data_IF_833021469121
#
_entry.id   IF_833021469121
#
_cell.length_a   1.000
_cell.length_b   1.000
_cell.length_c   1.000
_cell.angle_alpha   90.00
_cell.angle_beta   90.00
_cell.angle_gamma   90.00
#
_symmetry.space_group_name_H-M   'P 1'
#
loop_
_entity.id
_entity.type
_entity.pdbx_description
1 polymer ?
#
# COMPACT_ATOMS: atom_id res chain seq x y z
N UNK A 1 15.88 1.07 -25.99
CA UNK A 1 15.93 -0.15 -24.61
C UNK A 1 14.96 0.68 -23.58
N UNK A 2 15.11 1.63 -23.23
CA UNK A 2 14.36 2.06 -21.81
C UNK A 2 12.78 2.12 -22.15
N UNK A 3 12.15 3.40 -23.47
CA UNK A 3 11.63 3.38 -23.55
C UNK A 3 10.50 2.06 -24.13
N UNK A 4 10.80 1.12 -23.91
CA UNK A 4 10.57 -0.14 -24.75
C UNK A 4 10.01 -0.90 -23.58
N UNK A 5 11.02 -0.87 -22.87
CA UNK A 5 10.69 -1.54 -21.26
C UNK A 5 9.33 -0.63 -20.64
N UNK A 6 9.42 0.81 -20.75
CA UNK A 6 8.44 1.39 -20.23
C UNK A 6 7.33 0.83 -20.58
N UNK A 7 6.88 0.88 -21.92
CA UNK A 7 5.88 0.79 -22.42
C UNK A 7 5.52 -0.87 -22.67
N UNK A 8 6.28 -1.54 -22.22
CA UNK A 8 5.92 -2.92 -21.84
C UNK A 8 5.01 -3.34 -20.79
N UNK A 9 5.41 -2.24 -19.47
CA UNK A 9 4.67 -2.43 -18.41
C UNK A 9 3.54 -1.30 -18.00
N UNK A 10 3.37 -0.17 -18.85
CA UNK A 10 2.50 0.68 -19.37
C UNK A 10 1.05 0.08 -19.77
N UNK A 11 1.70 -0.55 -20.76
CA UNK A 11 -0.21 -1.13 -21.40
C UNK A 11 -0.87 -2.03 -20.62
N UNK A 12 -0.09 -3.04 -19.48
CA UNK A 12 -0.79 -4.04 -18.87
C UNK A 12 -1.06 -2.94 -17.45
N UNK A 13 -0.78 -1.79 -17.24
CA UNK A 13 -1.12 -1.49 -16.02
C UNK A 13 -2.21 -0.40 -16.73
N UNK A 14 -2.00 0.55 -17.00
CA UNK A 14 -3.32 1.05 -17.48
C UNK A 14 -4.89 0.53 -18.23
N UNK A 15 -4.54 -1.34 -18.66
CA UNK A 15 -6.00 -2.03 -18.73
C UNK A 15 -6.16 -2.49 -16.79
N UNK A 16 -5.40 -2.96 -16.44
CA UNK A 16 -5.74 -3.00 -15.20
C UNK A 16 -6.06 -1.76 -14.41
N UNK A 17 -5.47 -0.54 -14.29
CA UNK A 17 -6.28 0.74 -13.72
C UNK A 17 -8.00 0.37 -14.48
N UNK A 18 -7.98 0.34 -15.74
CA UNK A 18 -9.58 0.38 -16.27
C UNK A 18 -10.63 -0.95 -15.12
N UNK A 19 -9.96 -2.14 -15.11
CA UNK A 19 -10.80 -2.86 -14.66
C UNK A 19 -11.20 -2.76 -13.47
N UNK A 20 -10.01 -1.91 -12.23
CA UNK A 20 -10.38 -1.52 -10.85
C UNK A 20 -11.24 -0.35 -11.10
N UNK A 21 -10.72 0.66 -11.70
CA UNK A 21 -12.09 1.76 -11.61
C UNK A 21 -13.31 1.31 -11.80
N UNK A 22 -13.94 -0.07 -12.76
CA UNK A 22 -15.06 -0.40 -13.11
C UNK A 22 -15.39 -0.93 -12.35
N UNK A 23 -14.32 -1.75 -11.27
CA UNK A 23 -15.46 -2.09 -10.09
C UNK A 23 -15.00 -1.10 -8.52
N UNK A 24 -14.42 -0.53 -8.67
CA UNK A 24 -14.76 1.00 -7.70
C UNK A 24 -16.62 1.34 -8.38
N UNK A 25 -16.51 1.28 -9.44
CA UNK A 25 -17.78 2.19 -9.89
C UNK A 25 -19.08 1.27 -9.89
N UNK A 26 -18.72 0.03 -9.55
CA UNK A 26 -19.85 -0.71 -9.30
C UNK A 26 -20.04 -1.02 -7.81
N UNK A 27 -19.21 -0.60 -6.85
CA UNK A 27 -19.47 -0.34 -5.53
C UNK A 27 -20.43 1.24 -5.32
N UNK A 28 -20.16 2.16 -5.95
CA UNK A 28 -20.53 3.42 -5.48
C UNK A 28 -21.92 3.44 -6.81
N UNK A 29 -22.15 2.68 -7.51
CA UNK A 29 -23.39 2.64 -7.98
C UNK A 29 -24.41 1.82 -7.10
N UNK A 30 -23.80 0.53 -6.68
CA UNK A 30 -24.53 -0.31 -5.87
C UNK A 30 -24.91 0.18 -4.34
N UNK A 31 -24.24 1.49 -4.01
CA UNK A 31 -24.41 2.54 -2.24
C UNK A 31 -25.47 3.36 -3.72
N UNK A 32 -25.73 3.57 -4.65
CA UNK A 32 -26.78 4.99 -5.03
C UNK A 32 -26.33 5.84 -5.16
N UNK A 33 -24.25 5.93 -5.82
CA UNK A 33 -24.31 6.80 -6.17
C UNK A 33 -24.61 7.86 -7.48
N UNK A 34 -24.51 8.48 -7.72
CA UNK A 34 -24.95 9.42 -9.84
C UNK A 34 -23.60 9.66 -10.14
N UNK A 35 -22.63 10.03 -9.60
CA UNK A 35 -21.58 10.26 -10.03
C UNK A 35 -20.28 9.31 -10.61
N UNK A 36 -19.33 9.58 -11.54
CA UNK A 36 -18.38 9.06 -11.65
C UNK A 36 -17.15 9.10 -11.23
N UNK A 37 -16.65 7.89 -10.58
CA UNK A 37 -15.14 7.90 -10.10
C UNK A 37 -14.82 9.03 -10.78
N UNK A 38 -14.00 9.98 -9.45
CA UNK A 38 -12.93 10.32 -9.79
C UNK A 38 -11.47 10.06 -9.13
N UNK A 39 -10.45 10.69 -9.63
CA UNK A 39 -9.35 10.39 -9.37
C UNK A 39 -9.06 10.72 -7.57
N UNK A 40 -10.05 12.05 -6.51
CA UNK A 40 -10.01 11.83 -5.43
C UNK A 40 -10.64 10.72 -4.42
N UNK A 41 -11.70 9.86 -5.46
CA UNK A 41 -12.52 8.90 -4.86
C UNK A 41 -11.81 7.70 -5.05
N UNK A 42 -10.76 7.53 -5.23
CA UNK A 42 -10.00 6.16 -5.94
C UNK A 42 -9.25 5.68 -4.32
N UNK A 43 -8.90 6.25 -3.08
CA UNK A 43 -8.62 5.62 -2.11
C UNK A 43 -9.45 5.05 -1.43
N UNK A 44 -10.99 6.07 -1.14
CA UNK A 44 -12.05 5.54 -0.50
C UNK A 44 -12.94 4.12 -1.26
N UNK A 45 -13.32 4.45 -2.42
CA UNK A 45 -13.50 3.05 -3.23
C UNK A 45 -12.71 1.85 -3.80
N UNK A 46 -11.72 2.14 -3.47
CA UNK A 46 -10.31 1.00 -3.33
C UNK A 46 -10.50 -0.01 -2.21
N UNK A 47 -10.84 0.65 -0.94
CA UNK A 47 -10.51 -0.01 0.31
C UNK A 47 -11.72 -0.68 0.07
N UNK A 48 -13.19 -0.44 0.11
CA UNK A 48 -14.57 -0.88 -0.01
C UNK A 48 -14.49 -1.93 -1.12
N UNK A 49 -13.37 -2.22 -2.19
CA UNK A 49 -13.16 -2.79 -3.10
C UNK A 49 -12.20 -4.29 -2.87
N UNK A 50 -10.94 -3.74 -1.73
CA UNK A 50 -10.23 -4.91 -1.05
C UNK A 50 -10.69 -5.56 -0.19
N UNK A 51 -12.13 -4.62 0.75
CA UNK A 51 -12.70 -6.01 2.03
C UNK A 51 -13.57 -6.12 0.96
N UNK A 52 -14.46 -6.23 0.14
CA UNK A 52 -15.42 -7.00 -0.43
C UNK A 52 -14.80 -7.75 -1.10
N UNK A 53 -13.25 -7.75 -1.76
CA UNK A 53 -13.02 -8.92 -2.33
C UNK A 53 -12.02 -10.67 -1.56
N UNK A 54 -11.38 -9.43 -0.31
CA UNK A 54 -10.19 -10.46 0.29
C UNK A 54 -10.80 -10.27 1.63
N UNK A 55 -11.96 -9.60 2.14
CA UNK A 55 -12.28 -9.29 3.94
C UNK A 55 -11.56 -8.87 4.57
N UNK A 56 -10.29 -7.77 3.43
CA UNK A 56 -9.07 -7.34 4.45
C UNK A 56 -9.55 -5.94 4.45
N UNK A 57 -9.50 -5.56 5.99
CA UNK A 57 -9.95 -4.44 6.04
C UNK A 57 -8.28 -3.71 7.23
N UNK A 58 -7.81 -2.30 6.46
CA UNK A 58 -6.66 -1.61 6.76
C UNK A 58 -6.62 -1.19 8.47
N UNK A 59 -7.60 -1.28 8.54
CA UNK A 59 -7.67 -0.41 10.44
C UNK A 59 -7.48 -1.62 11.46
N UNK A 60 -7.82 -3.19 10.78
CA UNK A 60 -8.05 -4.28 11.72
C UNK A 60 -6.06 -4.20 11.56
N UNK A 61 -5.76 -4.23 10.47
CA UNK A 61 -4.35 -4.28 10.36
C UNK A 61 -2.94 -3.85 10.97
N UNK A 62 -4.04 -2.42 11.35
CA UNK A 62 -3.14 -1.62 11.71
C UNK A 62 -2.39 -1.81 13.18
N UNK A 63 -2.90 -1.85 13.87
CA UNK A 63 -2.59 -2.34 15.41
C UNK A 63 -1.65 -3.29 15.12
N UNK A 64 -0.99 -4.18 14.48
CA UNK A 64 -0.44 -5.16 14.19
C UNK A 64 1.27 -4.89 14.11
N UNK A 65 1.05 -3.39 13.33
CA UNK A 65 2.01 -2.38 12.62
C UNK A 65 2.67 -1.82 13.21
N UNK A 66 3.04 -2.02 14.41
CA UNK A 66 3.64 -0.90 15.39
C UNK A 66 5.02 -0.50 14.96
N UNK A 67 5.54 0.54 14.57
CA UNK A 67 6.89 0.93 14.12
C UNK A 67 7.75 0.29 15.15
N UNK A 68 7.69 0.17 16.24
CA UNK A 68 9.14 -0.84 16.92
C UNK A 68 9.17 -1.76 16.71
N UNK A 69 8.22 -2.54 16.61
CA UNK A 69 8.04 -4.20 16.01
C UNK A 69 8.47 -4.24 14.95
N UNK A 70 7.85 -3.13 13.67
CA UNK A 70 8.59 -2.95 12.43
C UNK A 70 10.08 -2.86 11.96
N UNK A 71 10.26 -2.15 12.76
CA UNK A 71 12.01 -2.39 12.92
C UNK A 71 12.86 -3.05 13.73
N UNK A 72 12.41 -3.86 14.48
CA UNK A 72 12.89 -4.86 15.03
C UNK A 72 12.74 -6.33 13.79
N UNK A 73 11.30 -5.96 13.29
CA UNK A 73 11.99 -7.28 11.79
C UNK A 73 13.08 -6.41 10.65
N UNK A 74 12.68 -5.64 10.92
CA UNK A 74 13.94 -5.24 9.58
C UNK A 74 15.11 -5.75 10.22
N UNK A 75 15.53 -4.53 11.23
CA UNK A 75 16.99 -5.35 11.94
C UNK A 75 17.54 -6.97 11.93
N UNK A 76 16.39 -7.95 12.67
CA UNK A 76 16.11 -9.17 11.88
C UNK A 76 16.08 -9.55 11.07
N UNK A 77 15.98 -9.30 9.41
CA UNK A 77 16.12 -9.52 8.24
C UNK A 77 17.91 -8.98 8.02
N UNK A 78 17.97 -8.07 8.06
CA UNK A 78 19.21 -8.08 7.92
C UNK A 78 20.26 -8.37 9.23
N UNK A 79 19.82 -9.20 10.09
CA UNK A 79 20.73 -10.12 10.77
C UNK A 79 20.69 -11.48 9.98
N UNK A 80 19.56 -11.69 9.04
CA UNK A 80 19.74 -13.40 8.89
C UNK A 80 20.04 -13.27 7.24
N UNK A 81 20.12 -12.02 6.76
CA UNK A 81 20.80 -11.79 5.21
C UNK A 81 21.92 -11.30 5.22
N UNK A 82 22.48 -10.58 6.49
CA UNK A 82 24.10 -9.61 5.97
C UNK A 82 25.04 -10.15 7.04
N UNK A 83 24.41 -10.96 8.47
CA UNK A 83 24.95 -11.09 9.33
C UNK A 83 25.04 -9.92 10.51
N UNK A 84 24.44 -9.04 10.14
CA UNK A 84 24.20 -7.67 11.46
C UNK A 84 23.73 -7.75 12.61
N UNK A 85 24.21 -6.80 13.44
CA UNK A 85 23.64 -6.72 14.55
C UNK A 85 23.20 -4.87 14.68
N UNK A 86 22.19 -4.98 15.41
CA UNK A 86 21.75 -3.52 15.82
C UNK A 86 21.67 -3.18 17.37
N UNK A 87 22.18 -1.97 18.08
CA UNK A 87 22.01 -1.25 19.45
C UNK A 87 21.77 -0.43 19.19
N UNK A 88 20.90 -0.01 20.04
CA UNK A 88 20.62 1.59 20.34
C UNK A 88 21.70 2.55 20.91
N UNK A 89 21.60 3.42 20.86
CA UNK A 89 22.83 4.84 21.41
C UNK A 89 21.84 5.71 21.09
N UNK A 90 22.26 6.51 22.50
CA UNK A 90 21.35 7.52 22.64
C UNK A 90 21.97 8.69 23.43
N UNK A 91 24.29 8.44 23.31
CA UNK A 91 24.95 9.16 24.16
C UNK A 91 24.97 10.21 22.76
N UNK A 92 24.53 10.14 21.81
CA UNK A 92 25.04 11.12 20.92
C UNK A 92 24.08 12.85 20.20
N UNK A 93 24.39 13.68 20.17
CA UNK A 93 23.49 14.82 19.67
C UNK A 93 22.70 14.72 18.74
N UNK A 94 21.01 14.67 18.72
CA UNK A 94 20.26 14.51 17.56
C UNK A 94 19.68 15.88 17.51
N UNK A 95 19.24 16.18 16.52
CA UNK A 95 18.28 17.17 15.88
C UNK A 95 17.06 17.71 16.46
N UNK A 96 16.20 17.13 16.84
CA UNK A 96 15.08 16.07 17.27
C UNK A 96 14.73 15.15 18.19
N UNK A 97 14.09 15.32 19.51
CA UNK A 97 14.06 14.53 20.27
C UNK A 97 13.28 13.31 20.22
#
# INVERSE_FOLDING_TARGET
KTLALMESVWEPAVEKVHQDVAEMQKIADAEGGTFKIQPWDYRYYAEKVRKAKYDLDQNEVKPYLQLENLREGMFWVAGELFNLSFKQITTVPVYHP
#
